data_IF_948343944429
#
_entry.id   IF_948343944429
#
_cell.length_a   1.000
_cell.length_b   1.000
_cell.length_c   1.000
_cell.angle_alpha   90.00
_cell.angle_beta   90.00
_cell.angle_gamma   90.00
#
_symmetry.space_group_name_H-M   'P 1'
#
loop_
_entity.id
_entity.type
_entity.pdbx_description
1 polymer ?
#
# COMPACT_ATOMS: atom_id res chain seq x y z
N UNK A 1 -1.32 -43.73 1.10
CA UNK A 1 -2.16 -42.56 0.99
C UNK A 1 -0.77 -41.31 1.09
N UNK A 2 -0.40 -40.86 -0.22
CA UNK A 2 0.86 -40.14 0.36
C UNK A 2 0.80 -38.67 1.11
N UNK A 3 1.84 -38.05 1.98
CA UNK A 3 1.58 -37.27 2.70
C UNK A 3 1.51 -36.38 2.01
N UNK A 4 0.83 -34.71 2.80
CA UNK A 4 0.20 -33.79 2.15
C UNK A 4 1.99 -32.97 1.89
N UNK A 5 2.09 -32.71 0.92
CA UNK A 5 3.37 -32.00 0.66
C UNK A 5 3.58 -30.60 1.69
N UNK A 6 4.99 -30.40 1.88
CA UNK A 6 5.26 -29.66 2.34
C UNK A 6 5.41 -28.20 2.04
N UNK A 7 5.10 -27.38 2.40
CA UNK A 7 5.42 -25.76 1.60
C UNK A 7 5.67 -24.55 3.02
N UNK A 8 7.11 -24.11 2.31
CA UNK A 8 7.74 -22.95 3.07
C UNK A 8 6.65 -21.75 2.51
N UNK A 9 6.08 -20.55 3.47
CA UNK A 9 5.63 -19.51 3.16
C UNK A 9 6.41 -18.25 4.11
N UNK A 10 7.33 -17.50 2.97
CA UNK A 10 8.07 -16.37 3.21
C UNK A 10 7.67 -15.29 3.54
N UNK A 11 7.87 -14.87 4.87
CA UNK A 11 6.66 -13.29 5.03
C UNK A 11 5.26 -13.96 5.21
N UNK A 12 4.97 -12.99 5.95
CA UNK A 12 3.34 -13.17 6.51
C UNK A 12 2.42 -11.86 6.39
N UNK A 13 2.95 -10.88 5.15
CA UNK A 13 2.29 -9.88 5.05
C UNK A 13 0.64 -10.35 4.48
N UNK A 14 0.05 -9.88 4.01
CA UNK A 14 -1.13 -9.86 3.25
C UNK A 14 -1.46 -10.93 2.00
N UNK A 15 -0.14 -10.75 1.01
CA UNK A 15 0.56 -12.23 0.24
C UNK A 15 0.41 -12.96 0.99
N UNK A 16 1.37 -13.56 1.93
CA UNK A 16 1.66 -15.07 2.48
C UNK A 16 0.56 -15.40 3.53
N UNK A 17 -0.30 -14.86 3.80
CA UNK A 17 -1.41 -14.59 4.63
C UNK A 17 -2.13 -15.07 3.71
N UNK A 18 -2.48 -14.48 2.15
CA UNK A 18 -3.65 -15.24 1.53
C UNK A 18 -3.14 -16.84 1.14
N UNK A 19 -2.14 -16.96 0.57
CA UNK A 19 -1.25 -18.05 0.21
C UNK A 19 -1.15 -19.31 0.98
N UNK A 20 -1.01 -19.16 2.28
CA UNK A 20 -1.07 -19.62 3.60
C UNK A 20 -2.85 -20.20 3.95
N UNK A 21 -3.66 -19.15 4.05
CA UNK A 21 -5.29 -19.53 4.01
C UNK A 21 -5.42 -20.23 2.82
N UNK A 22 -5.18 -19.82 1.11
CA UNK A 22 -5.72 -20.59 0.28
C UNK A 22 -5.35 -21.99 0.78
N UNK A 23 -4.23 -22.62 0.90
CA UNK A 23 -3.55 -23.31 1.17
C UNK A 23 -3.63 -24.67 1.98
N UNK A 24 -4.60 -24.20 3.40
CA UNK A 24 -4.48 -24.95 4.44
C UNK A 24 -4.54 -26.22 4.49
N UNK A 25 -5.54 -26.51 3.70
CA UNK A 25 -6.26 -27.78 3.60
C UNK A 25 -5.47 -28.57 2.50
N UNK A 26 -4.99 -28.26 1.54
CA UNK A 26 -4.40 -28.97 0.68
C UNK A 26 -2.63 -29.03 1.15
N UNK A 27 -1.80 -28.63 1.73
CA UNK A 27 -0.54 -28.70 2.29
C UNK A 27 0.00 -28.68 3.61
N UNK A 28 1.11 -28.95 4.14
CA UNK A 28 1.44 -28.74 5.70
C UNK A 28 2.18 -27.48 5.16
N UNK A 29 1.90 -26.59 5.72
CA UNK A 29 2.63 -25.16 5.64
C UNK A 29 3.47 -24.47 6.72
N UNK A 30 4.49 -24.16 6.49
CA UNK A 30 4.71 -23.47 7.65
C UNK A 30 4.96 -22.06 7.08
N UNK A 31 4.83 -20.93 8.15
CA UNK A 31 4.47 -19.64 7.83
C UNK A 31 5.75 -19.15 8.13
N UNK A 32 6.53 -18.69 7.96
CA UNK A 32 8.11 -17.66 8.47
C UNK A 32 7.89 -16.07 8.40
N UNK A 33 8.01 -16.06 9.47
CA UNK A 33 8.07 -14.10 9.80
C UNK A 33 9.24 -13.73 10.10
N UNK A 34 9.87 -13.06 10.12
CA UNK A 34 11.16 -12.44 10.58
C UNK A 34 10.97 -11.25 11.57
N UNK A 35 10.04 -10.65 11.37
CA UNK A 35 9.02 -9.48 12.80
C UNK A 35 8.64 -10.49 13.61
N UNK A 36 7.94 -9.53 14.89
CA UNK A 36 7.37 -10.13 15.77
C UNK A 36 5.85 -10.15 16.31
N UNK A 37 5.43 -9.86 15.20
CA UNK A 37 3.79 -9.56 14.43
C UNK A 37 3.64 -9.97 13.35
N UNK A 38 3.20 -10.79 13.23
CA UNK A 38 2.43 -11.25 11.81
C UNK A 38 1.58 -10.25 10.80
N UNK A 39 1.36 -10.14 9.56
CA UNK A 39 0.70 -9.27 9.07
C UNK A 39 1.00 -8.32 7.97
N UNK A 40 2.52 -7.85 7.94
CA UNK A 40 3.11 -6.81 7.48
C UNK A 40 2.63 -5.14 7.83
N UNK A 41 2.00 -4.88 6.59
CA UNK A 41 1.71 -3.83 6.72
C UNK A 41 0.24 -3.25 7.35
N UNK A 42 -0.29 -4.93 7.55
CA UNK A 42 -1.35 -4.81 8.24
C UNK A 42 -0.77 -4.96 9.59
N UNK A 43 -0.52 -3.70 9.82
CA UNK A 43 0.10 -3.60 11.53
C UNK A 43 -1.17 -2.69 12.53
N UNK A 44 -1.39 -2.81 13.57
CA UNK A 44 -2.38 -2.51 14.32
C UNK A 44 -2.08 -2.61 15.70
N UNK A 45 -1.42 -0.82 15.98
CA UNK A 45 -0.94 -0.71 17.30
C UNK A 45 -2.01 -0.67 18.39
N UNK A 46 -1.93 -0.95 19.37
CA UNK A 46 -3.07 -0.89 20.66
C UNK A 46 -2.40 0.72 21.39
N UNK A 47 -3.05 1.29 21.72
CA UNK A 47 -2.75 2.62 22.34
C UNK A 47 -3.85 2.73 23.25
N UNK A 48 -3.15 3.66 24.35
CA UNK A 48 -4.20 3.86 25.13
C UNK A 48 -4.25 5.38 25.62
N UNK A 49 -5.51 6.03 25.56
CA UNK A 49 -5.89 7.39 25.83
C UNK A 49 -7.36 8.13 26.68
N UNK A 50 -6.86 9.03 27.08
CA UNK A 50 -8.43 9.24 28.15
C UNK A 50 -9.41 9.69 26.36
N UNK A 51 -10.68 9.04 27.37
CA UNK A 51 -11.90 9.12 25.95
C UNK A 51 -11.85 10.75 25.65
N UNK A 52 -11.24 12.17 26.69
CA UNK A 52 -11.42 13.31 25.88
C UNK A 52 -11.22 14.37 27.28
N UNK A 53 -10.79 15.65 26.88
CA UNK A 53 -10.80 16.08 27.67
C UNK A 53 -11.27 16.47 29.12
N UNK A 54 -12.50 16.51 29.02
CA UNK A 54 -13.08 16.42 30.32
C UNK A 54 -13.20 14.83 31.01
N UNK A 55 -13.27 13.94 30.00
CA UNK A 55 -13.36 12.58 30.61
C UNK A 55 -12.37 11.39 30.75
N UNK A 56 -11.30 11.90 31.69
CA UNK A 56 -9.54 11.04 31.90
C UNK A 56 -10.17 9.88 31.62
N UNK A 57 -10.63 8.82 31.41
CA UNK A 57 -11.27 7.96 31.83
C UNK A 57 -10.24 7.18 30.83
N UNK A 58 -9.15 5.83 30.86
CA UNK A 58 -8.24 5.79 30.20
C UNK A 58 -8.99 4.52 28.92
N UNK A 59 -9.05 4.35 27.61
CA UNK A 59 -9.56 3.48 26.65
C UNK A 59 -8.20 3.04 25.77
N UNK A 60 -7.86 1.55 25.80
CA UNK A 60 -7.32 0.95 25.55
C UNK A 60 -7.89 0.71 23.95
N UNK A 61 -7.33 1.14 22.31
CA UNK A 61 -7.86 0.87 21.49
C UNK A 61 -6.69 0.37 20.34
N UNK A 62 -7.49 -0.52 19.11
CA UNK A 62 -6.51 -0.38 18.31
C UNK A 62 -6.44 0.81 16.83
N UNK A 63 -5.75 1.21 16.58
CA UNK A 63 -4.75 1.91 15.81
C UNK A 63 -4.30 1.32 14.13
N UNK A 64 -4.73 1.18 13.17
CA UNK A 64 -3.93 0.88 12.46
C UNK A 64 -2.73 1.88 11.94
N UNK A 65 -1.50 1.35 11.26
CA UNK A 65 -0.57 2.18 11.09
C UNK A 65 0.25 2.06 9.26
N UNK A 66 -0.36 1.28 9.13
CA UNK A 66 -0.11 0.75 7.84
C UNK A 66 -1.21 0.78 6.64
N UNK A 67 -1.87 -0.36 6.59
CA UNK A 67 -3.13 -0.77 6.14
C UNK A 67 -4.22 -0.17 6.39
N UNK A 68 -4.61 1.08 5.66
CA UNK A 68 -5.75 1.95 6.94
C UNK A 68 -6.93 1.75 6.19
N UNK A 69 -7.07 1.50 4.93
CA UNK A 69 -8.22 1.62 4.14
C UNK A 69 -8.41 0.66 2.61
N UNK A 70 -10.02 0.42 2.29
CA UNK A 70 -10.39 -0.29 1.58
C UNK A 70 -11.68 0.49 0.84
N UNK A 71 -12.15 -0.16 -0.33
CA UNK A 71 -13.08 0.25 -0.75
C UNK A 71 -13.94 -0.65 -1.87
N UNK A 72 -15.07 -0.60 -1.51
CA UNK A 72 -16.20 -1.79 -1.96
C UNK A 72 -16.42 -1.91 -3.70
N UNK A 73 -15.49 -1.09 -4.17
CA UNK A 73 -15.25 -1.78 -5.87
C UNK A 73 -13.76 -2.43 -6.48
N UNK A 74 -12.87 -1.91 -5.89
CA UNK A 74 -11.31 -2.81 -6.06
C UNK A 74 -10.46 -3.66 -5.75
N UNK A 75 -11.42 -3.63 -4.72
CA UNK A 75 -10.98 -4.91 -3.16
C UNK A 75 -11.85 -6.16 -3.18
N UNK A 76 -12.44 -6.62 -4.53
CA UNK A 76 -13.11 -7.46 -4.43
C UNK A 76 -12.75 -8.98 -3.72
N UNK A 77 -11.69 -9.82 -4.05
CA UNK A 77 -11.39 -10.51 -2.90
C UNK A 77 -10.85 -10.00 -1.51
N UNK A 78 -10.65 -9.21 -1.50
CA UNK A 78 -10.31 -8.81 0.77
C UNK A 78 -11.70 -8.53 1.02
N UNK A 79 -12.68 -8.15 0.38
CA UNK A 79 -14.19 -8.10 0.60
C UNK A 79 -14.75 -9.59 0.93
N UNK A 80 -14.49 -11.13 0.03
CA UNK A 80 -14.82 -12.59 0.43
C UNK A 80 -14.09 -12.47 1.32
N UNK A 81 -12.59 -12.52 1.13
CA UNK A 81 -11.87 -12.79 2.41
C UNK A 81 -12.34 -12.70 3.94
N UNK A 82 -12.95 -11.04 4.45
CA UNK A 82 -13.40 -10.57 5.01
C UNK A 82 -15.02 -11.10 5.34
N UNK A 83 -15.66 -11.42 4.65
CA UNK A 83 -16.94 -11.99 4.59
C UNK A 83 -17.08 -13.66 5.42
N UNK A 84 -15.40 -14.47 4.72
CA UNK A 84 -15.13 -15.52 4.96
C UNK A 84 -15.06 -15.71 6.28
N UNK A 85 -14.09 -14.99 6.46
CA UNK A 85 -13.29 -14.87 8.11
C UNK A 85 -14.56 -14.12 8.90
N UNK A 86 -15.51 -13.46 8.48
CA UNK A 86 -16.24 -12.93 9.38
C UNK A 86 -15.65 -11.98 10.01
N UNK A 87 -15.59 -10.82 9.47
CA UNK A 87 -14.67 -9.38 9.75
C UNK A 87 -15.55 -8.64 9.87
N UNK A 88 -15.80 -7.96 10.98
CA UNK A 88 -16.12 -6.92 11.28
C UNK A 88 -15.46 -5.10 10.65
N UNK A 89 -16.76 -4.34 9.73
CA UNK A 89 -16.16 -3.21 9.02
C UNK A 89 -17.09 -2.36 9.61
N UNK A 90 -15.89 -1.05 8.91
CA UNK A 90 -16.56 0.00 9.25
C UNK A 90 -16.83 1.14 8.26
N UNK A 91 -17.57 2.06 7.65
CA UNK A 91 -17.42 3.32 7.16
C UNK A 91 -16.25 3.90 6.64
N UNK A 92 -15.52 4.71 6.19
CA UNK A 92 -14.49 5.64 6.38
C UNK A 92 -14.63 6.24 5.70
N UNK A 93 -14.03 7.81 5.86
CA UNK A 93 -13.97 9.24 5.53
C UNK A 93 -12.59 8.92 4.80
N UNK A 94 -13.04 9.37 2.89
CA UNK A 94 -12.06 9.63 2.17
C UNK A 94 -12.22 11.07 1.67
N UNK A 95 -11.31 11.46 2.36
CA UNK A 95 -11.12 13.03 2.44
C UNK A 95 -9.74 13.22 2.09
N UNK A 96 -9.41 14.55 1.30
CA UNK A 96 -8.06 14.84 0.99
C UNK A 96 -8.23 16.52 1.72
N UNK A 97 -6.59 17.01 1.97
CA UNK A 97 -6.57 18.27 1.89
C UNK A 97 -5.10 18.52 2.15
N UNK A 98 -4.71 20.06 1.53
CA UNK A 98 -3.20 20.44 1.20
C UNK A 98 -3.28 21.73 2.09
N UNK A 99 -1.38 21.45 2.19
CA UNK A 99 -1.03 22.41 3.01
C UNK A 99 0.20 23.08 2.25
N UNK A 100 0.17 24.01 1.98
CA UNK A 100 1.54 24.28 1.01
C UNK A 100 1.94 26.00 1.60
N UNK A 101 3.14 26.03 1.53
CA UNK A 101 4.07 27.53 1.83
C UNK A 101 3.66 28.29 0.54
N UNK A 102 3.24 29.33 0.28
CA UNK A 102 2.84 30.36 -0.79
C UNK A 102 4.48 31.43 -1.09
N UNK A 103 4.37 31.67 -2.18
CA UNK A 103 5.91 32.36 -3.00
C UNK A 103 5.88 33.80 -1.94
N UNK A 104 4.92 34.19 -1.19
CA UNK A 104 5.08 35.51 -0.87
C UNK A 104 4.86 35.58 0.80
N UNK A 105 5.46 33.89 1.37
CA UNK A 105 5.71 33.55 2.75
C UNK A 105 4.29 33.36 3.37
N UNK A 106 2.84 33.66 2.70
CA UNK A 106 1.88 32.65 3.04
C UNK A 106 1.58 31.44 2.93
N UNK A 107 0.52 30.54 3.75
CA UNK A 107 0.64 29.71 4.09
C UNK A 107 -1.16 29.04 3.24
N UNK A 108 -0.98 28.45 2.05
CA UNK A 108 -2.26 27.20 1.16
C UNK A 108 -2.96 26.46 2.05
N UNK A 109 -4.05 26.52 2.24
CA UNK A 109 -4.69 25.42 3.13
C UNK A 109 -6.05 24.90 2.56
N UNK A 110 -6.38 23.91 1.89
CA UNK A 110 -7.37 23.61 1.18
C UNK A 110 -7.98 22.25 1.57
N UNK A 111 -9.09 21.99 1.20
CA UNK A 111 -9.72 20.12 1.18
C UNK A 111 -11.15 20.29 0.06
N UNK A 112 -10.65 19.14 -0.41
CA UNK A 112 -11.56 18.57 -1.58
C UNK A 112 -12.85 18.30 -0.92
N UNK A 113 -13.37 18.37 0.27
CA UNK A 113 -14.89 17.46 0.74
C UNK A 113 -15.66 18.07 0.09
N UNK A 114 -15.62 19.52 0.12
CA UNK A 114 -16.98 20.43 -0.61
C UNK A 114 -16.28 21.43 -1.12
N UNK A 115 -17.15 22.54 -1.51
CA UNK A 115 -17.06 24.00 -1.67
C UNK A 115 -16.70 24.58 -0.61
N UNK A 116 -17.19 24.59 0.95
CA UNK A 116 -17.49 25.14 1.54
C UNK A 116 -15.17 24.94 2.43
N UNK A 117 -14.60 23.78 2.42
CA UNK A 117 -13.59 23.11 2.77
C UNK A 117 -12.65 23.73 0.94
N UNK A 118 -12.94 23.29 0.16
CA UNK A 118 -12.16 24.47 -1.03
C UNK A 118 -11.95 25.77 -1.02
N UNK A 119 -12.92 26.90 -0.42
CA UNK A 119 -12.55 27.76 0.07
C UNK A 119 -12.54 27.96 1.94
N UNK A 120 -11.79 27.22 2.45
CA UNK A 120 -11.56 26.93 3.89
C UNK A 120 -10.75 28.48 4.11
N UNK A 121 -9.84 29.04 3.07
CA UNK A 121 -9.47 29.95 2.90
C UNK A 121 -10.23 31.14 2.21
N UNK A 122 -11.34 32.13 2.96
CA UNK A 122 -11.59 32.90 1.88
C UNK A 122 -11.05 33.58 0.63
N UNK A 123 -9.92 33.84 1.04
CA UNK A 123 -9.12 34.92 0.12
C UNK A 123 -8.73 34.07 -1.37
N UNK A 124 -9.17 32.61 -1.40
CA UNK A 124 -9.09 31.78 -2.32
C UNK A 124 -9.72 31.97 -3.41
N UNK A 125 -10.95 32.95 -3.00
CA UNK A 125 -12.09 32.88 -3.87
C UNK A 125 -11.76 34.17 -5.15
N UNK A 126 -10.94 34.61 -4.55
CA UNK A 126 -10.19 36.12 -5.77
C UNK A 126 -8.77 35.68 -5.97
N UNK A 127 -8.55 34.61 -5.91
CA UNK A 127 -6.89 34.36 -5.75
C UNK A 127 -7.08 33.48 -7.50
N UNK A 128 -6.54 34.04 -8.26
CA UNK A 128 -6.35 33.61 -9.79
C UNK A 128 -5.73 32.46 -10.10
N UNK A 129 -4.88 32.51 -9.02
CA UNK A 129 -3.75 31.33 -9.43
C UNK A 129 -4.58 29.88 -9.00
N UNK A 130 -5.66 30.29 -7.83
CA UNK A 130 -6.16 29.17 -6.99
C UNK A 130 -7.34 28.72 -7.95
N UNK A 131 -8.04 29.79 -8.65
CA UNK A 131 -9.13 29.72 -9.42
C UNK A 131 -8.71 28.76 -10.59
N UNK A 132 -7.64 28.90 -11.18
CA UNK A 132 -6.72 28.14 -12.70
C UNK A 132 -7.00 26.71 -12.29
N UNK A 133 -6.22 26.34 -10.82
CA UNK A 133 -6.03 24.90 -10.44
C UNK A 133 -7.42 24.21 -10.13
N UNK A 134 -8.13 24.75 -10.12
CA UNK A 134 -9.55 24.25 -10.34
C UNK A 134 -10.14 24.28 -11.69
N UNK A 135 -9.97 25.08 -12.30
CA UNK A 135 -10.22 25.05 -13.85
C UNK A 135 -9.35 23.65 -14.55
N UNK A 136 -7.98 23.31 -13.76
CA UNK A 136 -6.97 22.15 -14.23
C UNK A 136 -7.37 21.43 -13.52
N UNK A 137 -8.17 21.39 -12.88
CA UNK A 137 -8.55 20.15 -12.39
C UNK A 137 -9.74 19.74 -12.83
N UNK A 138 -10.66 20.62 -13.20
CA UNK A 138 -12.07 19.98 -14.22
C UNK A 138 -11.54 19.36 -15.42
N UNK A 139 -10.99 20.08 -16.13
CA UNK A 139 -10.03 19.76 -17.01
C UNK A 139 -9.77 18.72 -17.20
N UNK A 140 -8.59 18.37 -16.55
CA UNK A 140 -7.74 16.84 -16.08
C UNK A 140 -8.65 15.82 -16.17
N UNK A 141 -9.72 15.94 -14.91
CA UNK A 141 -10.71 14.66 -14.89
C UNK A 141 -11.70 14.52 -15.86
N UNK A 142 -12.27 15.35 -17.00
CA UNK A 142 -13.00 15.28 -18.24
C UNK A 142 -11.88 14.85 -19.40
N UNK A 143 -10.56 15.34 -19.56
CA UNK A 143 -9.91 14.61 -20.57
C UNK A 143 -9.22 13.13 -19.86
N UNK A 144 -8.69 12.59 -18.97
CA UNK A 144 -8.53 11.59 -19.03
C UNK A 144 -9.45 10.56 -18.13
N UNK A 145 -11.00 10.98 -18.08
CA UNK A 145 -12.45 9.67 -18.26
C UNK A 145 -12.66 9.75 -19.27
N UNK A 146 -12.42 10.47 -20.44
CA UNK A 146 -12.83 9.92 -21.31
C UNK A 146 -11.50 8.95 -22.31
N UNK A 147 -10.50 9.25 -21.51
CA UNK A 147 -9.17 8.46 -22.42
C UNK A 147 -9.40 6.86 -21.61
N UNK A 148 -9.79 7.24 -20.35
CA UNK A 148 -10.22 5.41 -19.84
C UNK A 148 -11.33 5.22 -20.29
N UNK A 149 -12.28 5.76 -20.60
CA UNK A 149 -13.65 4.89 -21.58
C UNK A 149 -13.57 4.60 -22.65
N UNK A 150 -12.57 5.51 -23.74
CA UNK A 150 -12.61 4.91 -24.39
C UNK A 150 -11.64 3.63 -24.74
N UNK A 151 -10.97 3.20 -23.77
CA UNK A 151 -9.83 2.01 -23.45
C UNK A 151 -8.54 2.30 -23.88
N UNK A 152 -8.08 3.87 -24.29
CA UNK A 152 -6.98 4.19 -25.38
C UNK A 152 -5.84 4.61 -24.15
N UNK A 153 -5.75 4.57 -23.17
CA UNK A 153 -4.90 4.62 -22.18
C UNK A 153 -3.78 4.11 -22.32
N UNK A 154 -4.10 2.66 -22.89
CA UNK A 154 -2.33 1.47 -22.85
C UNK A 154 -1.66 2.37 -24.58
N UNK A 155 -2.10 3.28 -25.02
CA UNK A 155 -1.20 3.79 -25.92
C UNK A 155 -0.49 4.70 -25.63
N UNK A 156 -0.78 5.59 -24.56
CA UNK A 156 -0.29 6.34 -23.69
C UNK A 156 1.53 5.80 -23.14
N UNK A 157 2.29 5.62 -23.87
CA UNK A 157 3.84 4.63 -23.48
C UNK A 157 4.66 5.98 -22.97
N UNK A 158 4.15 7.70 -22.54
CA UNK A 158 4.58 8.48 -21.86
C UNK A 158 4.65 8.69 -20.55
N UNK A 159 5.96 9.19 -19.95
CA UNK A 159 6.14 9.73 -18.51
C UNK A 159 4.50 10.70 -18.22
N UNK A 160 4.35 11.17 -16.87
CA UNK A 160 3.48 11.98 -16.54
C UNK A 160 3.29 13.24 -16.77
N UNK A 161 4.39 13.43 -16.66
CA UNK A 161 5.57 15.11 -16.91
C UNK A 161 5.39 15.64 -18.22
N UNK A 162 5.88 14.38 -19.34
CA UNK A 162 5.22 14.91 -20.59
C UNK A 162 3.70 14.79 -20.51
N UNK A 163 2.73 14.36 -20.26
CA UNK A 163 1.52 14.03 -20.66
C UNK A 163 0.75 15.50 -20.07
N UNK A 164 1.49 16.04 -18.47
CA UNK A 164 1.37 17.46 -18.12
C UNK A 164 1.57 18.65 -19.02
N UNK A 165 2.82 18.44 -19.39
CA UNK A 165 3.31 19.54 -20.62
C UNK A 165 2.67 19.60 -22.16
N UNK A 166 2.36 18.62 -22.77
CA UNK A 166 1.92 18.22 -23.48
C UNK A 166 0.18 19.05 -23.23
N UNK A 167 -0.34 18.76 -22.49
CA UNK A 167 -1.92 19.64 -22.42
C UNK A 167 -1.60 20.63 -21.48
N UNK A 168 -0.55 21.28 -21.31
CA UNK A 168 -0.19 22.94 -20.48
C UNK A 168 -1.29 23.04 -19.22
N UNK A 169 -1.09 22.12 -18.19
CA UNK A 169 -1.45 21.99 -17.30
C UNK A 169 -0.75 22.77 -16.17
N UNK A 170 -1.40 23.83 -15.74
CA UNK A 170 -0.58 25.24 -15.40
C UNK A 170 0.22 24.42 -13.61
N UNK A 171 1.59 25.15 -13.14
CA UNK A 171 1.99 24.74 -12.09
C UNK A 171 0.95 24.41 -10.82
N UNK A 172 -0.37 25.39 -10.56
CA UNK A 172 -1.11 25.95 -9.81
C UNK A 172 -1.43 24.28 -9.53
N UNK A 173 -1.93 23.81 -10.70
CA UNK A 173 -2.76 22.57 -10.58
C UNK A 173 -1.58 21.23 -10.29
N UNK A 174 -0.77 21.34 -10.70
CA UNK A 174 0.35 20.56 -10.69
C UNK A 174 1.02 20.17 -8.74
N UNK A 175 1.37 21.03 -8.80
CA UNK A 175 1.98 21.94 -7.08
C UNK A 175 1.04 21.93 -5.87
N UNK A 176 -0.19 22.02 -5.87
CA UNK A 176 -1.28 22.14 -5.47
C UNK A 176 -2.35 21.44 -5.10
N UNK A 177 -2.62 20.68 -5.99
CA UNK A 177 -3.32 19.43 -6.02
C UNK A 177 -2.73 18.30 -6.93
N UNK A 178 -2.25 18.11 -7.94
CA UNK A 178 -2.12 16.75 -8.13
C UNK A 178 -0.93 16.27 -7.74
N UNK A 179 0.15 16.60 -8.26
CA UNK A 179 1.35 15.88 -7.58
C UNK A 179 1.15 15.42 -5.75
N UNK A 180 0.38 16.56 -5.29
CA UNK A 180 0.56 16.14 -3.68
C UNK A 180 -0.34 14.78 -4.02
N UNK A 181 -1.49 14.94 -4.37
CA UNK A 181 -2.54 13.90 -4.13
C UNK A 181 -1.63 12.19 -4.92
N UNK A 182 -0.89 12.73 -5.62
CA UNK A 182 -0.90 11.16 -6.45
C UNK A 182 0.60 10.83 -5.73
N UNK A 183 1.44 11.65 -4.75
CA UNK A 183 2.55 11.48 -3.45
C UNK A 183 2.07 10.62 -2.47
N UNK A 184 0.93 11.07 -1.91
CA UNK A 184 0.18 10.60 -1.23
C UNK A 184 -0.86 8.87 -1.02
N UNK A 185 -0.80 8.31 -2.45
CA UNK A 185 -1.49 7.28 -2.92
C UNK A 185 -0.19 6.95 -2.85
N UNK A 186 0.73 6.83 -3.88
CA UNK A 186 1.73 5.86 -3.62
C UNK A 186 3.43 6.25 -2.68
N UNK A 187 3.27 7.21 -1.70
CA UNK A 187 4.05 7.42 -1.05
C UNK A 187 5.99 7.81 -1.51
N UNK A 188 5.68 8.86 -2.51
CA UNK A 188 6.82 8.67 -3.45
C UNK A 188 7.12 10.10 -3.77
N UNK A 189 8.48 10.68 -4.40
CA UNK A 189 8.63 11.76 -4.51
C UNK A 189 7.97 12.55 -5.95
N UNK A 190 8.14 14.01 -6.10
CA UNK A 190 7.49 14.74 -6.66
C UNK A 190 8.05 14.24 -8.35
N UNK A 191 9.61 14.08 -8.26
CA UNK A 191 10.28 13.55 -9.88
C UNK A 191 9.47 12.51 -9.72
N UNK A 192 9.85 11.39 -8.91
CA UNK A 192 9.38 9.96 -8.99
C UNK A 192 7.78 9.93 -9.88
N UNK A 193 6.67 10.91 -8.93
CA UNK A 193 5.49 11.08 -10.20
C UNK A 193 5.76 11.53 -11.18
N UNK A 194 6.39 12.11 -11.36
CA UNK A 194 6.29 12.81 -13.10
C UNK A 194 7.15 11.78 -14.32
N UNK A 195 7.90 11.51 -13.49
CA UNK A 195 8.58 9.78 -14.02
C UNK A 195 7.07 8.52 -14.38
N UNK A 196 6.29 8.47 -13.64
CA UNK A 196 5.52 7.38 -13.64
C UNK A 196 4.92 7.09 -15.19
N UNK A 197 4.23 6.54 -15.01
CA UNK A 197 4.22 5.97 -16.63
C UNK A 197 1.78 6.44 -16.53
N UNK A 198 1.62 7.35 -17.55
CA UNK A 198 0.61 7.63 -17.82
C UNK A 198 -0.80 7.25 -17.72
N UNK A 199 -0.65 5.91 -18.62
CA UNK A 199 -1.37 5.03 -18.61
C UNK A 199 -2.01 4.34 -17.21
N UNK A 200 -0.78 3.96 -16.86
CA UNK A 200 -0.79 3.02 -15.54
C UNK A 200 -1.72 4.21 -14.13
N UNK A 201 -1.07 5.60 -14.39
CA UNK A 201 -2.10 6.44 -13.75
C UNK A 201 -3.34 6.49 -14.17
N UNK A 202 -3.86 6.95 -15.05
CA UNK A 202 -5.01 6.94 -15.26
C UNK A 202 -5.85 5.68 -14.97
N UNK A 203 -5.39 4.55 -15.53
CA UNK A 203 -6.17 3.44 -15.02
C UNK A 203 -6.39 3.12 -13.74
N UNK A 204 -5.60 3.73 -12.74
CA UNK A 204 -5.73 3.53 -11.80
C UNK A 204 -6.78 4.50 -10.75
N UNK A 205 -6.87 5.67 -11.44
CA UNK A 205 -7.75 6.93 -10.95
C UNK A 205 -8.37 6.68 -11.20
N UNK A 206 -8.78 6.20 -12.53
CA UNK A 206 -10.12 5.68 -12.71
C UNK A 206 -11.19 4.67 -12.38
N UNK A 207 -10.45 3.20 -12.21
CA UNK A 207 -10.69 2.63 -10.75
C UNK A 207 -11.14 2.45 -9.97
N UNK A 208 -10.69 3.84 -9.15
CA UNK A 208 -10.74 4.39 -7.38
C UNK A 208 -11.78 5.49 -7.37
N UNK A 209 -12.03 5.85 -8.59
CA UNK A 209 -12.62 6.82 -8.12
C UNK A 209 -12.58 8.55 -8.07
N UNK A 210 -10.98 8.49 -8.23
CA UNK A 210 -10.06 9.51 -8.01
C UNK A 210 -10.32 10.54 -9.10
N UNK A 211 -10.74 10.68 -10.14
CA UNK A 211 -11.04 11.33 -11.03
C UNK A 211 -12.49 11.57 -11.49
N UNK A 212 -13.12 10.99 -10.46
CA UNK A 212 -14.75 10.95 -10.50
C UNK A 212 -15.40 12.36 -9.25
N UNK A 213 -16.71 12.99 -9.98
CA UNK A 213 -16.74 14.06 -8.92
C UNK A 213 -17.75 13.24 -8.19
N UNK A 214 -18.75 12.62 -8.68
CA UNK A 214 -19.80 11.53 -8.60
C UNK A 214 -19.77 9.67 -8.81
N UNK A 215 -20.29 9.68 -8.03
CA UNK A 215 -20.30 7.50 -7.81
C UNK A 215 -18.83 7.77 -7.51
N UNK A 216 -18.15 7.86 -6.67
CA UNK A 216 -17.11 7.29 -5.76
C UNK A 216 -17.10 6.43 -4.97
N UNK A 217 -16.36 5.36 -4.99
CA UNK A 217 -16.46 3.95 -4.21
C UNK A 217 -16.74 4.32 -3.10
N UNK A 218 -16.90 3.72 -1.80
CA UNK A 218 -17.69 3.27 -0.64
C UNK A 218 -16.31 2.85 0.22
N UNK A 219 -15.94 3.87 1.12
CA UNK A 219 -14.36 3.67 1.59
C UNK A 219 -14.69 2.62 2.96
N UNK A 220 -14.41 1.64 3.58
CA UNK A 220 -14.14 0.99 4.96
C UNK A 220 -12.92 0.78 5.03
N UNK A 221 -12.98 0.65 6.55
CA UNK A 221 -12.07 -0.04 7.92
C UNK A 221 -12.09 -0.87 8.23
N UNK A 222 -11.45 -2.45 8.39
CA UNK A 222 -11.40 -3.02 9.95
C UNK A 222 -11.75 -2.22 10.84
N UNK A 223 -12.68 -2.84 11.55
CA UNK A 223 -13.19 -2.43 13.09
C UNK A 223 -12.26 -2.97 14.38
N UNK A 224 -11.77 -2.13 14.77
CA UNK A 224 -10.98 -2.21 15.92
C UNK A 224 -9.14 -2.71 15.26
N UNK A 225 -9.45 -2.64 13.81
CA UNK A 225 -7.95 -2.77 13.19
C UNK A 225 -7.70 -4.22 12.65
N UNK A 226 -6.81 -3.69 11.49
CA UNK A 226 -6.55 -4.78 10.90
C UNK A 226 -5.88 -6.60 11.42
N UNK A 227 -4.87 -5.83 12.55
CA UNK A 227 -4.78 -7.14 13.36
C UNK A 227 -6.14 -8.58 13.03
N UNK A 228 -7.48 -7.89 13.40
CA UNK A 228 -8.31 -9.01 13.32
C UNK A 228 -8.20 -10.11 12.40
N UNK A 229 -8.15 -9.41 11.17
CA UNK A 229 -8.58 -10.75 10.17
C UNK A 229 -7.20 -11.73 10.31
N UNK A 230 -5.97 -10.84 10.44
CA UNK A 230 -4.75 -11.36 10.44
C UNK A 230 -4.69 -12.74 11.80
N UNK A 231 -4.98 -12.39 12.56
CA UNK A 231 -5.22 -13.49 13.50
C UNK A 231 -6.05 -14.55 13.30
N UNK A 232 -7.30 -14.21 12.66
CA UNK A 232 -8.30 -15.31 12.07
C UNK A 232 -7.44 -15.86 11.32
N UNK A 233 -6.83 -15.50 10.73
CA UNK A 233 -6.36 -16.26 9.12
C UNK A 233 -4.80 -17.35 10.10
N UNK A 234 -4.40 -16.79 11.08
CA UNK A 234 -3.25 -17.19 11.70
C UNK A 234 -3.63 -18.37 12.54
N UNK A 235 -4.75 -18.32 13.39
CA UNK A 235 -5.16 -19.51 14.35
C UNK A 235 -5.47 -20.67 13.80
N UNK A 236 -5.47 -20.40 12.13
CA UNK A 236 -6.05 -21.75 11.51
C UNK A 236 -5.06 -22.43 10.81
N UNK A 237 -3.71 -21.82 11.01
CA UNK A 237 -2.47 -22.43 10.63
C UNK A 237 -1.51 -23.30 11.60
N UNK A 238 -0.95 -24.37 11.43
CA UNK A 238 -0.36 -25.19 12.54
C UNK A 238 0.89 -24.74 13.05
N UNK A 239 1.84 -24.66 11.82
CA UNK A 239 2.95 -24.42 12.24
C UNK A 239 2.91 -22.92 11.25
N UNK A 240 3.87 -21.73 12.26
CA UNK A 240 3.72 -20.31 11.99
C UNK A 240 4.88 -19.81 13.12
N UNK A 241 5.98 -19.31 12.76
CA UNK A 241 7.07 -18.80 13.12
C UNK A 241 7.30 -17.23 13.12
N UNK A 242 7.19 -17.10 14.40
CA UNK A 242 7.53 -15.43 14.73
C UNK A 242 9.23 -15.31 14.87
N UNK A 243 9.84 -14.07 14.65
CA UNK A 243 11.12 -13.76 14.90
C UNK A 243 12.06 -14.84 14.48
N UNK A 244 11.56 -15.29 13.11
CA UNK A 244 12.60 -16.38 12.19
C UNK A 244 12.72 -16.20 11.30
N UNK A 245 13.63 -15.59 10.93
CA UNK A 245 14.08 -14.84 9.55
C UNK A 245 14.90 -16.28 8.77
N UNK A 246 14.12 -16.09 7.60
CA UNK A 246 14.63 -16.92 6.55
C UNK A 246 15.91 -16.46 6.37
N UNK A 247 16.83 -16.77 6.13
CA UNK A 247 18.56 -16.20 5.95
C UNK A 247 19.11 -17.00 4.43
N UNK A 248 18.60 -18.00 3.79
CA UNK A 248 18.69 -18.04 2.71
C UNK A 248 17.69 -19.23 1.93
N UNK A 249 17.83 -19.65 0.83
CA UNK A 249 16.68 -20.09 0.27
C UNK A 249 17.61 -21.22 -0.96
N UNK A 250 17.69 -22.45 -1.14
CA UNK A 250 18.61 -23.17 -2.02
C UNK A 250 17.58 -24.30 -2.60
N UNK A 251 17.40 -24.37 -3.85
CA UNK A 251 16.89 -24.70 -4.51
C UNK A 251 17.23 -25.71 -4.91
N UNK A 252 16.84 -27.36 -5.20
CA UNK A 252 17.29 -28.69 -5.14
C UNK A 252 16.51 -29.44 -6.38
N UNK A 253 16.80 -30.85 -6.97
CA UNK A 253 16.25 -31.58 -7.16
C UNK A 253 15.18 -32.02 -6.72
N UNK A 254 15.44 -32.02 -5.45
CA UNK A 254 14.58 -32.80 -4.64
C UNK A 254 13.37 -32.08 -3.57
N UNK A 255 13.77 -30.74 -4.01
CA UNK A 255 12.62 -29.34 -3.45
C UNK A 255 13.57 -28.43 -2.90
N UNK A 256 12.79 -27.37 -2.15
CA UNK A 256 13.96 -26.33 -1.26
C UNK A 256 13.73 -26.59 0.00
N UNK A 257 15.60 -25.91 0.47
CA UNK A 257 16.00 -25.85 1.49
C UNK A 257 16.12 -24.93 2.05
N UNK A 258 15.26 -24.42 3.26
CA UNK A 258 15.22 -23.13 4.08
C UNK A 258 15.82 -23.08 4.98
N UNK A 259 17.17 -21.88 5.34
CA UNK A 259 18.10 -21.77 6.20
C UNK A 259 17.41 -20.63 6.76
N UNK A 260 17.70 -20.97 8.15
CA UNK A 260 17.11 -20.03 9.47
C UNK A 260 18.50 -20.19 10.58
N UNK A 261 17.81 -19.48 11.42
CA UNK A 261 19.21 -19.04 12.74
C UNK A 261 19.30 -20.79 13.35
N UNK A 262 18.30 -21.35 13.59
CA UNK A 262 17.99 -22.71 13.84
C UNK A 262 18.05 -23.96 13.03
N UNK A 263 18.89 -23.30 11.76
CA UNK A 263 19.19 -24.55 10.99
C UNK A 263 18.56 -24.74 9.93
N UNK A 264 18.48 -25.56 9.10
CA UNK A 264 17.86 -25.84 7.40
C UNK A 264 17.07 -26.98 7.56
N UNK A 265 15.64 -26.54 6.61
CA UNK A 265 14.82 -27.68 6.93
C UNK A 265 14.10 -27.76 5.34
N UNK A 266 13.82 -29.12 4.82
CA UNK A 266 13.66 -29.49 3.66
C UNK A 266 11.87 -29.14 3.53
N UNK A 267 11.71 -28.22 2.24
CA UNK A 267 10.20 -28.28 1.61
C UNK A 267 10.34 -28.82 0.22
N UNK A 268 8.64 -29.23 0.47
CA UNK A 268 8.43 -29.86 -1.18
C UNK A 268 8.52 -28.31 -2.28
N UNK A 269 8.19 -27.09 -1.71
CA UNK A 269 7.91 -26.13 -2.48
C UNK A 269 7.91 -24.82 -1.34
N UNK A 270 8.56 -23.50 -2.02
CA UNK A 270 8.35 -22.02 -1.30
C UNK A 270 7.82 -21.42 -2.01
N UNK A 271 6.74 -20.42 -1.13
CA UNK A 271 6.69 -18.98 -2.18
C UNK A 271 6.91 -17.62 -1.52
N UNK A 272 7.80 -17.20 -1.69
CA UNK A 272 8.99 -15.82 -1.27
C UNK A 272 6.95 -14.74 -1.51
N UNK A 273 6.95 -14.85 0.06
CA UNK A 273 5.75 -13.41 0.07
C UNK A 273 6.32 -12.22 0.63
N UNK A 274 7.28 -12.18 0.20
CA UNK A 274 8.14 -10.78 0.76
C UNK A 274 8.68 -9.81 -0.62
N UNK A 275 9.56 -8.84 -0.26
CA UNK A 275 9.69 -7.41 -1.28
C UNK A 275 10.08 -8.10 -2.61
N UNK A 276 10.28 -7.93 -3.18
CA UNK A 276 11.25 -8.59 -4.51
C UNK A 276 12.49 -8.25 -4.70
N UNK A 277 12.88 -7.05 -3.78
CA UNK A 277 14.83 -7.15 -3.29
C UNK A 277 15.28 -8.27 -2.21
N UNK A 278 14.08 -8.35 -1.57
CA UNK A 278 14.36 -9.52 -0.21
C UNK A 278 14.46 -11.07 -0.89
N UNK A 279 13.27 -10.84 -1.87
CA UNK A 279 13.11 -12.40 -2.26
C UNK A 279 14.57 -12.66 -2.82
N UNK A 280 14.85 -11.34 -3.94
CA UNK A 280 16.56 -11.50 -4.77
C UNK A 280 17.46 -12.08 -3.82
N UNK A 281 17.54 -11.33 -2.54
CA UNK A 281 18.73 -11.49 -1.76
C UNK A 281 18.61 -12.68 -1.07
N UNK A 282 17.54 -13.30 -0.47
CA UNK A 282 17.22 -14.59 0.32
C UNK A 282 17.45 -16.12 -0.76
N UNK A 283 17.48 -16.00 -1.93
CA UNK A 283 17.83 -16.84 -2.92
C UNK A 283 19.75 -16.81 -3.12
N UNK A 284 19.79 -18.57 -3.15
CA UNK A 284 21.31 -18.65 -2.95
C UNK A 284 21.93 -18.90 -4.41
N UNK A 285 20.99 -19.57 -5.41
CA UNK A 285 20.87 -19.56 -6.64
C UNK A 285 19.95 -19.46 -7.06
N UNK A 286 20.29 -17.54 -7.58
CA UNK A 286 19.54 -17.26 -8.25
C UNK A 286 19.42 -17.13 -9.89
N UNK A 287 18.75 -17.31 -10.81
CA UNK A 287 19.08 -17.21 -12.36
C UNK A 287 19.00 -15.82 -12.67
N UNK A 288 19.96 -15.19 -13.94
CA UNK A 288 19.98 -13.98 -14.49
C UNK A 288 18.07 -13.72 -15.20
N UNK A 289 17.53 -14.60 -14.89
CA UNK A 289 15.84 -13.79 -15.28
C UNK A 289 15.11 -13.27 -13.86
N UNK A 290 15.51 -13.97 -12.77
CA UNK A 290 14.62 -13.89 -11.30
C UNK A 290 15.80 -12.54 -10.85
N UNK A 291 16.98 -12.36 -11.42
CA UNK A 291 17.83 -11.31 -10.68
C UNK A 291 17.26 -9.72 -11.77
N UNK A 292 17.24 -10.38 -12.99
CA UNK A 292 16.95 -8.88 -13.95
C UNK A 292 15.06 -8.86 -13.62
N UNK A 293 13.98 -9.59 -13.14
CA UNK A 293 12.83 -9.41 -12.59
C UNK A 293 12.76 -8.67 -11.56
N UNK A 294 13.28 -9.20 -10.56
CA UNK A 294 13.27 -8.91 -8.48
C UNK A 294 14.03 -7.44 -8.40
N UNK A 295 15.33 -7.34 -9.10
CA UNK A 295 16.20 -6.66 -9.35
C UNK A 295 15.19 -5.22 -9.65
N UNK A 296 14.30 -5.04 -10.78
CA UNK A 296 13.71 -3.76 -11.28
C UNK A 296 13.45 -2.84 -10.56
N UNK A 297 12.26 -3.73 -9.48
CA UNK A 297 11.49 -2.91 -8.70
C UNK A 297 12.19 -2.63 -7.58
N UNK A 298 12.34 -1.18 -7.07
CA UNK A 298 13.21 -0.29 -6.25
C UNK A 298 12.20 -0.59 -4.70
N UNK A 299 12.73 0.12 -4.08
CA UNK A 299 11.78 -0.03 -2.55
C UNK A 299 12.39 1.62 -2.21
N UNK A 300 11.32 2.43 -2.04
CA UNK A 300 11.37 3.04 -1.31
C UNK A 300 11.19 3.53 0.33
N UNK A 301 12.13 4.06 1.20
CA UNK A 301 12.12 3.89 2.47
C UNK A 301 10.83 5.01 3.09
N UNK A 302 10.18 5.07 4.44
CA UNK A 302 9.36 5.64 4.60
C UNK A 302 9.10 5.88 5.85
N UNK A 303 9.27 6.66 7.00
CA UNK A 303 9.15 6.91 8.42
C UNK A 303 7.85 7.26 8.60
N UNK A 304 8.00 6.55 9.81
CA UNK A 304 6.16 6.31 10.40
C UNK A 304 6.34 6.85 11.38
N UNK A 305 5.06 7.91 12.14
CA UNK A 305 5.64 8.59 13.17
C UNK A 305 3.66 8.79 13.96
N UNK A 306 3.43 7.72 14.93
CA UNK A 306 1.70 7.61 15.54
C UNK A 306 2.03 8.64 17.10
N UNK A 307 1.30 9.47 16.60
CA UNK A 307 1.09 10.66 17.78
C UNK A 307 -0.33 11.53 17.44
N UNK A 308 0.09 12.44 18.38
CA UNK A 308 -1.62 13.25 18.75
C UNK A 308 -1.12 14.51 18.85
N UNK A 309 -0.14 14.98 18.56
CA UNK A 309 0.09 16.33 17.69
C UNK A 309 -0.75 16.70 16.87
N UNK A 310 -1.69 17.59 16.96
CA UNK A 310 -2.37 18.16 15.84
C UNK A 310 -1.50 19.47 15.26
N UNK A 311 -0.70 20.25 15.90
CA UNK A 311 0.37 21.32 15.09
C UNK A 311 0.55 20.37 13.48
N UNK A 312 0.79 19.63 13.38
CA UNK A 312 0.91 19.03 12.04
C UNK A 312 0.12 19.40 10.84
N UNK A 313 -1.49 19.48 11.18
CA UNK A 313 -2.51 19.62 10.48
C UNK A 313 -2.87 21.07 10.12
N UNK A 314 -3.45 21.38 8.92
CA UNK A 314 -3.84 22.62 8.54
C UNK A 314 -4.64 23.10 9.87
N UNK A 315 -4.25 24.97 9.58
CA UNK A 315 -4.26 25.56 10.78
C UNK A 315 -5.95 25.85 10.92
N UNK A 316 -6.53 25.81 9.93
CA UNK A 316 -8.26 26.07 9.68
C UNK A 316 -8.80 24.63 9.86
N UNK A 317 -9.54 24.41 11.11
CA UNK A 317 -9.93 22.99 11.44
C UNK A 317 -10.96 22.84 10.42
N UNK A 318 -11.39 23.76 9.54
CA UNK A 318 -12.45 23.21 8.23
C UNK A 318 -11.87 22.63 7.27
N UNK A 319 -10.21 22.59 7.05
CA UNK A 319 -9.55 22.20 6.05
C UNK A 319 -8.93 20.52 6.75
N UNK A 320 -9.30 19.97 7.87
CA UNK A 320 -9.31 19.29 8.10
C UNK A 320 -9.70 17.60 7.64
N UNK A 321 -8.81 16.93 6.74
CA UNK A 321 -9.56 15.78 6.26
C UNK A 321 -8.56 14.58 6.79
N UNK A 322 -8.89 13.65 6.29
CA UNK A 322 -8.67 12.25 6.35
C UNK A 322 -7.40 12.19 5.92
N UNK A 323 -7.13 12.49 4.71
CA UNK A 323 -5.63 12.48 4.18
C UNK A 323 -5.07 14.16 4.12
N UNK A 324 -3.93 14.36 4.69
CA UNK A 324 -3.31 16.05 5.20
C UNK A 324 -2.08 16.06 4.32
N UNK A 325 -1.69 15.96 3.17
CA UNK A 325 -0.70 16.32 2.64
C UNK A 325 0.17 17.95 3.13
N UNK A 326 1.52 18.11 3.74
CA UNK A 326 1.81 19.30 3.74
C UNK A 326 3.41 19.15 3.01
N UNK A 327 3.53 20.23 2.12
CA UNK A 327 4.43 20.26 0.95
C UNK A 327 5.67 21.18 2.07
N UNK A 328 6.92 20.69 1.85
CA UNK A 328 8.31 21.33 2.65
C UNK A 328 8.11 22.80 1.75
N UNK A 329 9.01 23.90 2.44
CA UNK A 329 9.81 24.67 1.83
C UNK A 329 10.52 24.03 1.24
N UNK A 330 11.19 25.29 0.06
CA UNK A 330 11.88 25.18 -0.99
C UNK A 330 13.21 24.73 -0.56
N UNK A 331 13.86 24.33 0.40
CA UNK A 331 15.45 24.13 1.09
C UNK A 331 15.02 23.04 1.10
N UNK A 332 13.50 22.21 1.59
CA UNK A 332 13.90 20.92 1.61
C UNK A 332 13.43 19.70 0.86
N UNK A 333 13.26 20.66 -0.65
CA UNK A 333 13.03 19.86 -1.88
C UNK A 333 13.65 18.76 -2.65
N UNK A 334 14.93 19.05 -2.04
CA UNK A 334 16.11 18.37 -1.78
C UNK A 334 16.10 16.77 -1.07
N UNK A 335 15.12 16.62 -0.35
CA UNK A 335 14.44 15.49 0.40
C UNK A 335 14.22 14.70 -0.04
N UNK A 336 13.19 14.82 -1.46
CA UNK A 336 11.92 14.17 -2.70
C UNK A 336 11.04 13.70 -1.70
N UNK A 337 10.77 13.25 -0.47
CA UNK A 337 9.70 12.32 0.13
C UNK A 337 8.70 13.46 0.46
N UNK A 338 7.31 12.38 0.16
CA UNK A 338 6.02 13.14 0.76
C UNK A 338 6.24 13.17 2.57
N UNK A 339 5.25 14.23 2.91
CA UNK A 339 4.82 14.36 3.85
C UNK A 339 3.79 14.82 3.81
N UNK A 340 3.01 13.35 4.52
CA UNK A 340 1.38 13.37 4.82
C UNK A 340 0.92 12.80 6.36
N UNK A 341 -0.28 13.17 6.68
CA UNK A 341 -0.62 13.21 7.87
C UNK A 341 -2.17 12.74 7.67
N UNK A 342 -1.88 11.33 8.52
CA UNK A 342 -3.27 10.46 8.80
C UNK A 342 -4.04 10.98 9.74
N UNK A 343 -5.40 11.17 9.61
CA UNK A 343 -6.00 11.88 10.56
C UNK A 343 -6.87 10.70 10.86
N UNK A 344 -6.65 9.74 11.92
CA UNK A 344 -7.24 8.04 12.26
C UNK A 344 -8.28 8.57 12.51
N UNK A 345 -8.94 9.35 13.42
CA UNK A 345 -10.40 9.75 13.64
C UNK A 345 -11.58 10.12 12.13
N UNK A 346 -10.68 10.33 11.45
CA UNK A 346 -11.77 10.10 10.16
C UNK A 346 -11.53 8.82 9.04
N UNK A 347 -10.28 8.13 9.86
CA UNK A 347 -10.72 7.05 9.00
C UNK A 347 -10.71 5.92 9.44
N UNK A 348 -10.91 5.70 11.10
CA UNK A 348 -10.97 4.63 11.89
C UNK A 348 -11.64 5.19 12.71
N UNK A 349 -13.16 4.59 13.14
CA UNK A 349 -14.33 4.86 14.33
C UNK A 349 -13.62 4.57 15.70
N UNK A 350 -12.65 5.74 16.14
CA UNK A 350 -11.85 5.47 17.28
C UNK A 350 -12.71 6.33 18.94
N UNK A 351 -12.59 5.83 19.59
CA UNK A 351 -13.55 5.72 21.00
C UNK A 351 -12.45 7.57 21.40
N UNK A 352 -11.78 8.37 21.18
CA UNK A 352 -11.50 9.27 20.78
C UNK A 352 -11.82 10.56 20.90
N UNK A 353 -12.02 11.70 21.72
CA UNK A 353 -12.00 12.98 20.81
C UNK A 353 -11.28 13.48 20.49
N UNK A 354 -9.62 13.69 20.91
CA UNK A 354 -8.47 14.09 20.61
C UNK A 354 -7.74 13.51 19.12
N UNK A 355 -7.44 14.64 18.72
CA UNK A 355 -6.50 13.72 16.87
C UNK A 355 -5.50 12.81 17.40
N UNK A 356 -6.17 11.45 16.71
CA UNK A 356 -4.64 10.37 16.78
C UNK A 356 -4.22 10.83 15.10
N UNK A 357 -3.02 10.62 15.07
CA UNK A 357 -2.30 10.81 13.64
C UNK A 357 -1.08 9.80 13.57
N UNK A 358 -1.17 9.26 12.26
CA UNK A 358 -0.13 8.66 11.29
C UNK A 358 0.60 9.78 10.30
N UNK A 359 1.51 10.31 10.71
CA UNK A 359 3.10 11.28 9.97
C UNK A 359 3.68 10.17 9.39
N UNK A 360 3.39 10.52 7.74
CA UNK A 360 4.60 9.89 7.10
C UNK A 360 5.78 10.92 6.58
N UNK A 361 7.16 10.50 6.66
CA UNK A 361 7.49 11.51 6.42
C UNK A 361 7.51 12.90 7.14
N UNK A 362 6.91 13.13 8.33
CA UNK A 362 6.99 14.48 8.72
C UNK A 362 8.05 15.35 8.71
N UNK A 363 7.76 16.44 8.01
CA UNK A 363 8.87 17.46 8.14
C UNK A 363 9.33 18.74 9.32
N UNK A 364 7.90 18.47 9.68
CA UNK A 364 8.01 19.33 10.84
C UNK A 364 8.49 18.64 12.18
N UNK A 365 8.82 19.16 12.84
CA UNK A 365 9.42 18.04 14.50
C UNK A 365 7.82 18.25 15.46
N UNK A 366 7.58 16.87 15.69
CA UNK A 366 6.62 16.35 16.32
C UNK A 366 7.04 16.30 17.37
N UNK A 367 6.19 16.91 18.36
CA UNK A 367 6.20 16.87 19.83
C UNK A 367 6.72 16.07 20.50
N UNK A 368 8.11 15.63 21.20
CA UNK A 368 8.18 14.19 21.64
C UNK A 368 7.66 13.14 22.67
N UNK A 369 7.17 14.37 23.48
CA UNK A 369 5.79 13.72 24.44
C UNK A 369 4.60 13.18 24.01
N UNK A 370 4.18 13.72 22.71
CA UNK A 370 2.94 13.06 21.91
C UNK A 370 2.83 11.99 21.06
N UNK A 371 4.35 11.51 20.52
CA UNK A 371 4.70 10.19 19.99
C UNK A 371 4.85 9.44 20.80
N UNK A 372 3.71 8.59 20.01
CA UNK A 372 3.42 6.93 20.75
C UNK A 372 4.10 5.81 20.34
N UNK A 373 4.72 5.93 19.06
CA UNK A 373 5.32 5.09 17.98
C UNK A 373 5.88 5.30 17.18
N UNK A 374 7.20 4.66 16.40
CA UNK A 374 7.82 4.86 14.98
C UNK A 374 8.04 3.69 14.26
N UNK A 375 7.63 3.74 13.12
CA UNK A 375 8.27 2.75 12.18
C UNK A 375 8.48 2.85 10.69
N UNK A 376 9.09 1.91 10.24
CA UNK A 376 9.56 2.17 9.13
C UNK A 376 8.95 1.16 8.16
N UNK A 377 8.58 1.74 7.06
CA UNK A 377 7.67 0.90 5.81
C UNK A 377 8.68 1.39 4.67
N UNK A 378 8.63 0.61 3.54
CA UNK A 378 9.06 0.40 2.84
C UNK A 378 7.56 0.07 1.42
N UNK A 379 7.67 1.28 0.54
CA UNK A 379 7.17 0.80 -0.73
C UNK A 379 7.57 1.06 -1.97
N UNK A 380 7.17 -0.04 -2.89
CA UNK A 380 7.65 -0.37 -4.36
C UNK A 380 7.38 1.11 -5.27
N UNK A 381 8.47 1.58 -5.85
CA UNK A 381 8.73 2.63 -6.86
C UNK A 381 8.38 1.88 -8.20
N UNK A 382 6.98 2.43 -8.48
CA UNK A 382 6.36 1.60 -9.88
C UNK A 382 6.59 2.27 -11.16
N UNK A 383 8.36 2.32 -11.51
CA UNK A 383 8.62 3.30 -12.59
C UNK A 383 7.98 2.07 -13.62
N UNK A 384 8.74 2.68 -15.31
CA UNK A 384 8.58 1.78 -16.06
C UNK A 384 9.47 0.39 -16.41
N UNK A 385 10.21 0.70 -15.45
CA UNK A 385 11.32 -0.64 -15.41
C UNK A 385 10.49 -1.45 -14.44
N UNK A 386 10.02 -1.03 -13.54
CA UNK A 386 9.30 -2.13 -12.46
C UNK A 386 7.70 -3.25 -12.96
N UNK A 387 7.37 -1.91 -13.96
CA UNK A 387 5.74 -1.88 -14.75
C UNK A 387 6.25 -3.53 -15.94
N UNK A 388 7.26 -2.89 -16.72
CA UNK A 388 7.79 -4.29 -17.70
C UNK A 388 8.32 -5.36 -16.52
N UNK A 389 9.02 -5.57 -15.66
CA UNK A 389 9.28 -6.60 -14.80
C UNK A 389 8.18 -7.26 -14.55
N UNK A 390 6.88 -6.78 -13.88
CA UNK A 390 5.98 -7.33 -13.66
C UNK A 390 4.74 -8.25 -14.43
N UNK A 391 5.31 -7.79 -15.68
CA UNK A 391 5.06 -8.77 -17.08
C UNK A 391 5.64 -9.99 -17.34
N UNK A 392 7.03 -9.71 -16.58
CA UNK A 392 7.81 -11.32 -16.95
C UNK A 392 7.77 -11.96 -15.66
N UNK A 393 6.90 -11.94 -14.14
CA UNK A 393 6.99 -12.58 -13.29
C UNK A 393 6.06 -13.41 -13.57
N UNK A 394 4.89 -13.76 -14.35
CA UNK A 394 4.59 -15.04 -14.47
C UNK A 394 5.53 -16.23 -14.92
N UNK A 395 6.54 -15.87 -15.99
CA UNK A 395 7.31 -17.44 -16.20
C UNK A 395 8.55 -17.48 -15.02
N UNK A 396 8.58 -16.70 -14.01
CA UNK A 396 9.44 -17.44 -13.19
C UNK A 396 8.32 -18.21 -12.09
N UNK A 397 7.01 -18.25 -12.14
CA UNK A 397 6.21 -18.78 -11.17
C UNK A 397 6.27 -20.58 -11.33
N UNK A 398 6.70 -21.59 -10.48
CA UNK A 398 6.68 -22.78 -10.20
C UNK A 398 8.15 -23.25 -10.05
N UNK A 399 9.23 -22.29 -10.97
CA UNK A 399 10.61 -22.71 -11.67
C UNK A 399 11.75 -23.16 -10.29
N UNK A 400 11.97 -24.37 -10.29
CA UNK A 400 12.39 -25.63 -9.71
C UNK A 400 11.86 -24.77 -7.73
N UNK A 401 10.37 -25.51 -8.23
CA UNK A 401 10.01 -25.77 -6.60
C UNK A 401 9.26 -24.03 -5.86
N UNK A 402 9.54 -22.71 -6.45
CA UNK A 402 9.26 -21.63 -5.96
C UNK A 402 8.77 -20.59 -6.77
N UNK A 403 7.59 -19.91 -5.89
CA UNK A 403 6.84 -18.77 -6.15
C UNK A 403 7.32 -17.70 -5.66
N UNK A 404 6.39 -17.03 -6.32
CA UNK A 404 6.85 -15.36 -5.52
C UNK A 404 5.19 -14.87 -5.78
N UNK A 405 5.49 -13.90 -4.31
CA UNK A 405 3.86 -12.88 -4.06
C UNK A 405 3.99 -12.19 -3.69
N UNK A 406 3.72 -10.90 -4.20
CA UNK A 406 3.50 -9.48 -3.64
C UNK A 406 3.02 -8.45 -4.15
N UNK A 407 2.49 -7.68 -3.01
CA UNK A 407 1.73 -5.86 -3.49
C UNK A 407 2.91 -5.50 -4.75
N UNK A 408 4.07 -5.54 -4.91
CA UNK A 408 5.16 -5.45 -5.89
C UNK A 408 4.38 -5.78 -7.32
N UNK A 409 3.85 -6.36 -7.41
CA UNK A 409 3.19 -7.60 -8.79
C UNK A 409 2.03 -7.16 -9.11
N UNK A 410 1.76 -5.88 -8.59
CA UNK A 410 0.45 -4.43 -9.24
C UNK A 410 0.86 -3.38 -8.74
N UNK A 411 -0.42 -2.43 -8.15
CA UNK A 411 -0.05 -1.03 -8.15
C UNK A 411 0.55 -0.97 -6.56
N UNK A 412 0.65 -2.05 -5.81
CA UNK A 412 1.35 -1.87 -4.61
C UNK A 412 0.16 -1.83 -3.19
N UNK A 413 -1.05 -2.16 -3.74
CA UNK A 413 -2.00 -2.04 -2.72
C UNK A 413 -2.11 -3.34 -1.52
N UNK A 414 -2.91 -3.46 -1.02
CA UNK A 414 -3.28 -4.92 -0.13
C UNK A 414 -4.17 -5.24 -0.87
N UNK A 415 -4.80 -4.97 -2.15
CA UNK A 415 -5.74 -6.13 -3.04
C UNK A 415 -5.08 -7.04 -3.74
N UNK A 416 -3.43 -5.91 -4.50
CA UNK A 416 -2.60 -6.79 -4.86
C UNK A 416 -2.00 -7.70 -4.61
N UNK A 417 -1.34 -7.27 -3.19
CA UNK A 417 -1.00 -8.34 -2.61
C UNK A 417 -1.93 -9.65 -2.03
N UNK A 418 -2.71 -9.49 -2.06
CA UNK A 418 -4.09 -10.77 -1.75
C UNK A 418 -4.04 -11.66 -2.87
N UNK A 419 -4.00 -10.74 -4.18
CA UNK A 419 -4.41 -11.19 -5.06
C UNK A 419 -3.22 -11.59 -5.83
N UNK A 420 -1.58 -11.71 -5.60
CA UNK A 420 -0.47 -12.26 -5.71
C UNK A 420 -0.48 -13.50 -4.62
N UNK A 421 -0.76 -13.61 -3.85
CA UNK A 421 -0.56 -15.20 -2.79
C UNK A 421 -1.78 -15.61 -3.16
N UNK A 422 -2.87 -15.29 -3.33
CA UNK A 422 -4.20 -16.45 -4.31
C UNK A 422 -3.43 -17.09 -5.57
N UNK A 423 -3.06 -16.31 -6.67
CA UNK A 423 -2.70 -16.66 -7.25
C UNK A 423 -1.31 -17.81 -7.18
N UNK A 424 -0.44 -17.50 -6.25
CA UNK A 424 0.75 -18.10 -6.67
C UNK A 424 0.17 -19.81 -5.24
N UNK A 425 -0.80 -19.63 -4.98
CA UNK A 425 -1.34 -21.00 -4.29
C UNK A 425 -2.15 -21.27 -5.86
N UNK A 426 -2.92 -20.94 -6.27
CA UNK A 426 -3.65 -21.56 -7.25
C UNK A 426 -2.70 -22.44 -8.13
N UNK A 427 -1.75 -21.63 -8.71
CA UNK A 427 -0.54 -22.10 -9.83
C UNK A 427 0.23 -22.95 -8.82
N UNK A 428 0.53 -23.15 -7.74
CA UNK A 428 1.39 -24.47 -7.05
C UNK A 428 0.02 -25.48 -6.50
N UNK A 429 -1.10 -25.53 -6.57
CA UNK A 429 -2.10 -26.36 -6.50
C UNK A 429 -2.40 -27.36 -7.96
N UNK A 430 -2.37 -26.20 -8.81
CA UNK A 430 -2.59 -26.92 -10.31
C UNK A 430 -1.33 -27.36 -10.53
N UNK A 431 -0.23 -27.53 -9.97
CA UNK A 431 1.34 -27.91 -10.35
C UNK A 431 1.00 -29.02 -9.69
N UNK A 432 1.02 -29.12 -8.23
CA UNK A 432 0.55 -30.28 -7.08
C UNK A 432 -0.60 -31.49 -7.62
N UNK A 433 -1.25 -30.91 -9.06
CA UNK A 433 -2.32 -32.00 -9.63
C UNK A 433 -2.34 -33.18 -10.34
N UNK A 434 -2.59 -34.05 -10.15
CA UNK A 434 -2.07 -35.52 -10.75
C UNK A 434 -1.78 -35.43 -12.52
N UNK A 435 -3.13 -34.84 -12.73
CA UNK A 435 -3.47 -34.69 -14.30
C UNK A 435 -2.14 -33.98 -14.97
N UNK A 436 -1.30 -32.96 -14.16
CA UNK A 436 -0.24 -32.11 -14.77
C UNK A 436 1.37 -33.64 -14.86
N UNK A 437 0.78 -34.08 -13.51
CA UNK A 437 2.46 -35.08 -13.17
C UNK A 437 2.32 -35.98 -14.62
N UNK A 438 1.28 -36.34 -15.25
CA UNK A 438 1.42 -37.71 -16.37
C UNK A 438 2.08 -37.03 -17.48
N UNK A 439 1.75 -35.30 -17.85
CA UNK A 439 2.12 -34.63 -19.02
C UNK A 439 3.99 -34.61 -18.93
N UNK A 440 4.15 -34.10 -17.58
CA UNK A 440 5.43 -34.35 -17.60
C UNK A 440 6.58 -35.76 -17.85
N UNK A 441 6.15 -36.57 -17.44
CA UNK A 441 7.15 -37.68 -17.44
C UNK A 441 7.82 -37.95 -18.77
N UNK A 442 9.02 -37.82 -19.05
CA UNK A 442 9.59 -37.91 -20.15
C UNK A 442 9.41 -39.39 -21.15
N UNK A 443 9.12 -39.43 -22.10
CA UNK A 443 9.03 -40.90 -23.01
C UNK A 443 10.63 -41.15 -22.97
#
# INVERSE_FOLDING_TARGET
MTQPPRIAIIGAGISGLAAAHALRDAARITLFEASDYFGGHAHTATIELPRSARDATPIAHGVDTGFLVYNDRTYPNLIRLFADLGVETALSEMSFSVQAARDNGGRLEWSGNNLSTVFAQRRNLADPRFLGMLADLLRFNRLTTRIAQAGTEGELAQPLGEFLDAHRFGAAFRDWYFLPMMGCIWSCSTAQMLAFPVATMIRFCHNHGLIQIANRPQWRTVRGGSRHYVEKIVAGLDDKRLRTPVRRITRTDEGVLVATDAGTERFDHAILATHSDQSLALLGDTSPAEAAVLGAIRYQPNHAVLHTDAAVLPQRRSAWAAWNYQRAVASERESGRVCLHYLLNKLQPLPWEQPVIVSLNPVDEIQRSQVMAEYDYDHPVLDLAAIRAQAEVPALQGQRNTWFAGAWMGYGFHEDGLKAGLAAAEGLRAHLSPIDAMARSPA
#
